data_IF_364953430363
#
_entry.id   IF_364953430363
#
_cell.length_a   1.000
_cell.length_b   1.000
_cell.length_c   1.000
_cell.angle_alpha   90.00
_cell.angle_beta   90.00
_cell.angle_gamma   90.00
#
_symmetry.space_group_name_H-M   'P 1'
#
loop_
_entity.id
_entity.type
_entity.pdbx_description
1 polymer ?
#
# COMPACT_ATOMS: atom_id res chain seq x y z
N UNK A 1 -46.92 8.97 -9.90
CA UNK A 1 -45.77 10.29 -9.26
C UNK A 1 -44.46 9.74 -9.18
N UNK A 2 -43.70 9.53 -9.67
CA UNK A 2 -42.50 8.63 -9.08
C UNK A 2 -41.32 10.03 -9.77
N UNK A 3 -40.17 10.77 -8.19
CA UNK A 3 -39.24 11.32 -8.47
C UNK A 3 -37.84 10.58 -8.45
N UNK A 4 -37.43 10.52 -9.75
CA UNK A 4 -36.15 10.10 -9.74
C UNK A 4 -34.82 11.16 -8.93
N UNK A 5 -34.25 10.44 -8.40
CA UNK A 5 -32.56 11.42 -7.84
C UNK A 5 -31.97 10.21 -8.15
N UNK A 6 -31.14 11.33 -9.19
CA UNK A 6 -29.61 10.50 -9.80
C UNK A 6 -28.35 10.86 -8.67
N UNK A 7 -27.76 10.15 -8.01
CA UNK A 7 -25.96 10.55 -7.32
C UNK A 7 -25.28 9.60 -8.06
N UNK A 8 -24.17 10.31 -8.36
CA UNK A 8 -22.86 9.42 -9.24
C UNK A 8 -21.69 10.80 -8.71
N UNK A 9 -20.62 10.00 -8.80
CA UNK A 9 -19.48 10.52 -8.46
C UNK A 9 -19.09 11.58 -9.70
N UNK A 10 -18.87 11.80 -10.40
CA UNK A 10 -18.88 13.53 -11.51
C UNK A 10 -20.38 13.84 -11.53
N UNK A 11 -20.10 14.69 -12.35
CA UNK A 11 -21.19 15.70 -12.53
C UNK A 11 -21.91 15.28 -13.74
N UNK A 12 -20.74 14.96 -14.77
CA UNK A 12 -21.19 14.71 -15.75
C UNK A 12 -21.87 13.64 -16.45
N UNK A 13 -21.45 12.18 -15.18
CA UNK A 13 -21.91 10.77 -15.50
C UNK A 13 -23.67 11.29 -14.67
N UNK A 14 -23.80 12.45 -13.95
CA UNK A 14 -25.12 12.74 -13.93
C UNK A 14 -26.06 13.32 -14.90
N UNK A 15 -25.46 14.39 -15.63
CA UNK A 15 -25.67 15.12 -16.74
C UNK A 15 -25.87 13.92 -18.09
N UNK A 16 -25.19 12.69 -17.94
CA UNK A 16 -25.06 12.16 -19.12
C UNK A 16 -26.61 10.91 -18.61
N UNK A 17 -26.54 11.24 -17.76
CA UNK A 17 -27.90 10.16 -16.79
C UNK A 17 -29.25 10.74 -17.00
N UNK A 18 -29.25 11.65 -16.37
CA UNK A 18 -30.60 12.90 -16.91
C UNK A 18 -30.72 12.71 -17.68
N UNK A 19 -29.78 13.21 -19.24
CA UNK A 19 -30.42 13.72 -20.55
C UNK A 19 -30.74 12.19 -20.93
N UNK A 20 -29.98 10.93 -20.75
CA UNK A 20 -30.20 9.69 -21.17
C UNK A 20 -32.25 9.42 -20.71
N UNK A 21 -32.26 9.55 -19.84
CA UNK A 21 -33.64 9.32 -18.63
C UNK A 21 -34.50 10.43 -19.29
N UNK A 22 -34.02 11.31 -19.84
CA UNK A 22 -34.61 12.74 -20.66
C UNK A 22 -35.33 12.43 -22.01
N UNK A 23 -34.41 11.66 -22.88
CA UNK A 23 -34.67 10.77 -23.98
C UNK A 23 -35.56 9.56 -24.03
N UNK A 24 -36.07 8.87 -22.92
CA UNK A 24 -36.58 7.94 -22.37
C UNK A 24 -37.47 8.17 -22.14
N UNK A 25 -38.39 9.73 -21.87
CA UNK A 25 -39.16 10.47 -22.08
C UNK A 25 -39.83 10.68 -20.64
N UNK A 26 -38.45 10.42 -19.74
CA UNK A 26 -38.95 11.64 -18.17
C UNK A 26 -38.58 12.81 -18.47
N UNK A 27 -39.47 13.87 -17.49
CA UNK A 27 -39.92 15.17 -17.51
C UNK A 27 -38.02 15.63 -16.64
N UNK A 28 -37.59 17.04 -17.23
CA UNK A 28 -36.90 17.07 -15.80
C UNK A 28 -37.74 18.96 -15.06
N UNK A 29 -37.44 18.79 -14.07
CA UNK A 29 -38.00 19.49 -13.31
C UNK A 29 -38.46 20.64 -13.19
N UNK A 30 -39.36 21.66 -12.91
CA UNK A 30 -39.35 23.48 -13.55
C UNK A 30 -39.06 23.56 -12.00
N UNK A 31 -38.67 24.79 -11.69
CA UNK A 31 -38.06 25.38 -10.35
C UNK A 31 -39.69 25.75 -9.33
N UNK A 32 -39.86 25.79 -8.38
CA UNK A 32 -41.11 26.12 -7.86
C UNK A 32 -41.83 27.66 -8.49
N UNK A 33 -43.12 27.75 -8.47
CA UNK A 33 -43.39 29.23 -8.80
C UNK A 33 -42.93 30.47 -8.18
N UNK A 34 -41.94 31.49 -8.27
CA UNK A 34 -41.74 32.40 -7.69
C UNK A 34 -40.70 32.42 -6.84
N UNK A 35 -40.10 31.25 -7.41
CA UNK A 35 -38.33 30.67 -7.00
C UNK A 35 -37.68 30.84 -8.40
N UNK A 36 -36.67 31.80 -8.10
CA UNK A 36 -35.52 31.89 -8.72
C UNK A 36 -34.34 30.91 -8.69
N UNK A 37 -34.59 29.63 -7.36
CA UNK A 37 -33.81 28.64 -7.02
C UNK A 37 -34.58 27.14 -7.84
N UNK A 38 -33.52 26.57 -8.63
CA UNK A 38 -33.80 25.54 -9.36
C UNK A 38 -33.31 24.13 -7.92
N UNK A 39 -33.41 22.90 -8.60
CA UNK A 39 -33.01 22.08 -7.35
C UNK A 39 -30.94 22.16 -7.49
N UNK A 40 -30.06 22.00 -8.24
CA UNK A 40 -29.11 22.48 -8.60
C UNK A 40 -28.75 23.38 -7.61
N UNK A 41 -29.23 24.77 -7.73
CA UNK A 41 -29.02 25.85 -7.07
C UNK A 41 -29.14 25.55 -5.34
N UNK A 42 -30.64 24.99 -5.76
CA UNK A 42 -31.17 24.81 -3.70
C UNK A 42 -30.24 23.76 -3.15
N UNK A 43 -29.62 22.85 -3.74
CA UNK A 43 -28.79 21.45 -3.29
C UNK A 43 -27.30 22.36 -3.13
N UNK A 44 -27.15 22.98 -4.14
CA UNK A 44 -25.54 24.29 -3.59
C UNK A 44 -25.56 24.48 -2.60
N UNK A 45 -26.63 25.39 -2.38
CA UNK A 45 -27.03 26.13 -0.91
C UNK A 45 -26.77 25.29 -0.15
N UNK A 46 -27.87 24.03 0.13
CA UNK A 46 -27.67 23.45 1.19
C UNK A 46 -26.72 22.82 1.53
N UNK A 47 -25.38 22.42 0.41
CA UNK A 47 -24.25 22.13 1.03
C UNK A 47 -23.18 23.42 1.41
N UNK A 48 -23.43 24.11 1.05
CA UNK A 48 -22.97 25.45 1.44
C UNK A 48 -23.35 25.83 2.65
N UNK A 49 -24.71 25.65 3.39
CA UNK A 49 -25.21 26.13 4.49
C UNK A 49 -24.62 24.97 5.71
N UNK A 50 -24.65 23.85 5.23
CA UNK A 50 -24.13 22.45 6.37
C UNK A 50 -22.59 22.62 6.39
N UNK A 51 -21.85 23.09 5.16
CA UNK A 51 -20.34 22.87 5.20
C UNK A 51 -19.79 22.24 4.83
N UNK A 52 -20.49 21.31 3.51
CA UNK A 52 -20.36 20.50 3.22
C UNK A 52 -19.21 20.63 1.98
N UNK A 53 -17.47 19.68 2.52
CA UNK A 53 -16.69 19.87 1.18
C UNK A 53 -17.17 19.34 -0.28
N UNK A 54 -17.13 20.17 -1.34
CA UNK A 54 -17.16 19.25 -2.55
C UNK A 54 -16.73 18.13 -3.07
N UNK A 55 -15.43 17.99 -2.20
CA UNK A 55 -14.84 16.61 -2.71
C UNK A 55 -14.19 15.74 -0.69
N UNK A 56 -15.30 15.20 -0.78
CA UNK A 56 -14.99 14.95 1.14
C UNK A 56 -13.76 13.84 1.26
N UNK A 57 -13.09 14.39 2.94
CA UNK A 57 -12.07 13.43 2.73
C UNK A 57 -12.44 12.52 4.35
N UNK A 58 -12.28 11.31 3.57
CA UNK A 58 -12.77 10.26 4.68
C UNK A 58 -14.65 10.08 4.63
N UNK A 59 -15.17 9.41 5.29
CA UNK A 59 -16.99 8.65 5.59
C UNK A 59 -17.80 9.96 5.75
N UNK A 60 -18.19 9.76 4.39
CA UNK A 60 -19.43 10.30 3.89
C UNK A 60 -20.29 10.08 4.81
N UNK A 61 -21.45 11.30 5.68
CA UNK A 61 -22.48 10.91 6.44
C UNK A 61 -23.83 11.85 5.78
N UNK A 62 -25.11 11.24 5.34
CA UNK A 62 -26.04 11.72 5.19
C UNK A 62 -26.39 12.97 6.31
N UNK A 63 -27.10 13.69 5.43
CA UNK A 63 -27.22 15.03 6.63
C UNK A 63 -28.93 15.28 6.42
N UNK A 64 -29.20 15.67 6.90
CA UNK A 64 -30.55 15.98 7.85
C UNK A 64 -30.67 17.64 7.47
N UNK A 65 -30.82 18.07 6.72
CA UNK A 65 -30.87 20.08 6.50
C UNK A 65 -32.10 20.99 7.52
N UNK A 66 -33.17 20.10 7.88
CA UNK A 66 -34.03 20.47 8.49
C UNK A 66 -35.17 20.84 7.39
N UNK A 67 -36.22 21.24 8.66
CA UNK A 67 -38.15 21.67 8.09
C UNK A 67 -37.67 22.55 6.71
N UNK A 68 -36.65 23.47 7.20
CA UNK A 68 -36.96 25.16 6.42
C UNK A 68 -36.61 24.42 4.38
N UNK A 69 -35.91 23.59 4.19
CA UNK A 69 -35.14 22.92 3.04
C UNK A 69 -36.15 21.95 2.71
N UNK A 70 -36.64 20.95 4.17
CA UNK A 70 -37.95 20.18 3.50
C UNK A 70 -39.26 20.74 2.61
N UNK A 71 -39.34 22.15 3.45
CA UNK A 71 -40.45 22.93 2.87
C UNK A 71 -40.02 23.28 1.05
N UNK A 72 -39.21 23.79 1.11
CA UNK A 72 -38.82 24.43 -0.82
C UNK A 72 -38.59 23.25 -1.67
N UNK A 73 -37.72 22.01 -0.62
CA UNK A 73 -38.15 20.71 -1.78
C UNK A 73 -39.77 20.08 -2.31
N UNK A 74 -40.47 20.77 -1.39
CA UNK A 74 -41.38 19.58 -1.23
C UNK A 74 -42.54 20.98 -2.16
N UNK A 75 -42.10 22.43 -1.97
CA UNK A 75 -42.65 23.11 -2.83
C UNK A 75 -42.39 23.41 -4.54
N UNK A 76 -41.02 22.34 -4.87
CA UNK A 76 -40.55 22.31 -6.43
C UNK A 76 -41.70 20.83 -6.07
N UNK A 77 -41.24 19.74 -5.43
CA UNK A 77 -42.02 18.07 -5.85
C UNK A 77 -43.58 18.75 -6.23
N UNK A 78 -44.40 19.40 -5.71
CA UNK A 78 -45.78 19.64 -5.30
C UNK A 78 -46.19 20.22 -6.48
N UNK A 79 -44.90 21.69 -7.80
CA UNK A 79 -45.30 22.16 -8.57
C UNK A 79 -45.02 21.47 -9.59
N UNK A 80 -43.96 20.13 -9.50
CA UNK A 80 -43.98 19.40 -10.69
C UNK A 80 -44.81 18.04 -10.83
N UNK A 81 -45.85 18.21 -9.65
CA UNK A 81 -46.86 17.34 -9.32
C UNK A 81 -47.59 16.44 -10.81
N UNK A 82 -47.66 17.56 -11.73
CA UNK A 82 -48.19 17.24 -13.15
C UNK A 82 -47.53 16.80 -13.89
N UNK A 83 -45.91 16.88 -14.16
CA UNK A 83 -45.69 16.10 -15.08
C UNK A 83 -44.82 14.69 -15.01
N UNK A 84 -46.12 13.54 -14.76
CA UNK A 84 -45.62 12.61 -14.55
C UNK A 84 -44.61 12.42 -13.25
N UNK A 85 -43.82 11.02 -13.93
CA UNK A 85 -42.39 11.40 -13.03
C UNK A 85 -41.10 11.64 -14.13
N UNK A 86 -40.38 12.22 -12.98
CA UNK A 86 -39.46 13.39 -13.24
C UNK A 86 -38.35 12.80 -13.26
N UNK A 87 -37.10 13.32 -13.55
CA UNK A 87 -35.50 13.27 -13.22
C UNK A 87 -34.53 14.13 -12.70
N UNK A 88 -34.06 14.34 -12.35
CA UNK A 88 -32.76 15.17 -11.89
C UNK A 88 -31.72 14.50 -11.00
N UNK A 89 -30.26 14.93 -11.17
CA UNK A 89 -29.34 14.11 -10.94
C UNK A 89 -27.92 15.48 -10.44
N UNK A 90 -27.12 14.83 -9.09
CA UNK A 90 -26.34 15.52 -8.82
C UNK A 90 -25.52 15.27 -7.81
N UNK A 91 -23.78 15.25 -7.82
CA UNK A 91 -23.07 14.11 -7.06
C UNK A 91 -23.35 14.48 -5.82
N UNK A 92 -23.68 16.22 -5.24
CA UNK A 92 -23.84 16.06 -3.99
C UNK A 92 -25.19 15.61 -3.53
N UNK A 93 -25.70 14.72 -4.17
CA UNK A 93 -26.97 13.95 -3.64
C UNK A 93 -26.39 12.89 -3.12
N UNK A 94 -25.62 12.34 -3.15
CA UNK A 94 -24.42 11.54 -1.82
C UNK A 94 -24.99 11.87 -0.49
N UNK A 95 -24.62 13.18 -0.11
CA UNK A 95 -24.65 13.65 1.61
C UNK A 95 -26.41 13.53 2.03
N UNK A 96 -27.51 13.90 1.08
CA UNK A 96 -28.72 13.91 0.90
C UNK A 96 -29.77 12.61 0.62
N UNK A 97 -28.74 11.81 0.85
CA UNK A 97 -30.03 10.81 0.17
C UNK A 97 -31.06 10.54 1.14
N UNK A 98 -30.29 10.12 2.12
CA UNK A 98 -31.62 10.03 3.51
C UNK A 98 -32.60 10.98 3.49
N UNK A 99 -32.07 12.19 3.36
CA UNK A 99 -32.94 13.65 3.46
C UNK A 99 -34.28 13.30 1.81
N UNK A 100 -33.69 12.69 0.97
CA UNK A 100 -34.84 12.16 -0.15
C UNK A 100 -35.52 11.01 -0.21
N UNK A 101 -34.93 10.12 0.73
CA UNK A 101 -35.78 8.71 1.12
C UNK A 101 -37.18 9.08 1.71
N UNK A 102 -36.66 10.38 2.41
CA UNK A 102 -37.80 10.43 3.83
C UNK A 102 -38.41 12.15 3.63
N UNK A 103 -38.11 12.31 2.60
CA UNK A 103 -39.00 13.68 1.50
C UNK A 103 -39.96 13.11 1.20
N UNK A 104 -40.19 11.86 0.43
CA UNK A 104 -41.50 11.60 -0.45
C UNK A 104 -41.05 9.96 -0.68
N UNK A 105 -42.27 9.05 -0.26
CA UNK A 105 -41.93 7.45 -0.53
C UNK A 105 -41.80 7.39 -1.85
N UNK A 106 -42.49 8.12 -2.75
CA UNK A 106 -42.29 7.82 -4.14
C UNK A 106 -40.73 8.36 -4.79
N UNK A 107 -40.16 8.72 -4.07
CA UNK A 107 -38.73 9.18 -4.53
C UNK A 107 -37.81 7.81 -4.90
N UNK A 108 -37.05 7.70 -6.08
CA UNK A 108 -36.37 6.35 -6.09
C UNK A 108 -35.14 6.79 -6.76
N UNK A 109 -34.08 5.73 -6.47
CA UNK A 109 -33.05 6.35 -6.53
C UNK A 109 -32.09 5.81 -7.79
N UNK A 110 -31.54 6.38 -8.52
CA UNK A 110 -30.27 5.76 -9.33
C UNK A 110 -29.13 6.30 -9.00
N UNK A 111 -28.09 4.91 -8.70
CA UNK A 111 -26.80 5.25 -8.00
C UNK A 111 -26.07 4.94 -8.93
N UNK A 112 -25.10 6.13 -9.61
CA UNK A 112 -23.93 5.76 -10.55
C UNK A 112 -22.73 5.41 -9.77
N UNK A 113 -22.09 4.55 -10.32
CA UNK A 113 -20.94 4.05 -10.19
C UNK A 113 -20.10 4.11 -11.76
N UNK A 114 -18.46 3.82 -11.59
CA UNK A 114 -17.67 3.54 -12.28
C UNK A 114 -16.32 3.47 -11.79
N UNK A 115 -15.70 2.75 -13.00
CA UNK A 115 -13.93 2.38 -12.45
C UNK A 115 -13.41 3.51 -12.07
N UNK A 116 -12.44 3.60 -11.04
CA UNK A 116 -11.74 4.33 -10.58
C UNK A 116 -10.92 5.10 -11.79
N UNK A 117 -10.54 3.90 -13.00
CA UNK A 117 -10.10 4.39 -13.88
C UNK A 117 -10.44 5.46 -14.65
N UNK A 118 -12.15 4.94 -14.75
CA UNK A 118 -13.31 5.75 -15.86
C UNK A 118 -12.95 7.38 -15.12
N UNK A 119 -12.90 7.61 -13.34
CA UNK A 119 -13.02 8.72 -12.78
C UNK A 119 -11.93 9.12 -13.43
N UNK A 120 -10.68 8.99 -13.17
CA UNK A 120 -9.62 9.20 -13.72
C UNK A 120 -9.23 10.06 -14.60
N UNK A 121 -10.05 9.10 -15.72
CA UNK A 121 -9.93 9.79 -17.45
C UNK A 121 -10.52 10.74 -17.33
N UNK A 122 -11.72 11.27 -16.87
CA UNK A 122 -12.36 12.21 -16.92
C UNK A 122 -11.94 13.65 -16.30
N UNK A 123 -11.35 13.37 -15.36
CA UNK A 123 -10.46 14.28 -14.74
C UNK A 123 -9.13 15.00 -15.76
N UNK A 124 -8.39 14.06 -16.69
CA UNK A 124 -7.67 14.17 -17.46
C UNK A 124 -7.92 15.00 -18.13
N UNK A 125 -9.23 14.54 -18.86
CA UNK A 125 -9.49 15.37 -20.09
C UNK A 125 -10.30 17.28 -19.16
N UNK A 126 -10.66 16.88 -18.36
CA UNK A 126 -10.84 18.30 -17.83
C UNK A 126 -10.25 19.19 -17.29
N UNK A 127 -8.73 18.49 -18.17
CA UNK A 127 -7.28 19.76 -17.77
C UNK A 127 -7.03 19.63 -16.16
N UNK A 128 -7.46 18.71 -15.50
CA UNK A 128 -7.12 18.89 -13.65
C UNK A 128 -5.30 18.42 -14.00
N UNK A 129 -4.88 18.67 -12.90
CA UNK A 129 -3.35 18.35 -12.77
C UNK A 129 -2.67 16.89 -11.76
N UNK A 130 -2.58 16.01 -12.42
CA UNK A 130 -2.38 14.66 -11.75
C UNK A 130 -1.37 14.31 -10.70
N UNK A 131 -0.40 15.15 -10.71
CA UNK A 131 1.26 14.65 -10.23
C UNK A 131 1.33 14.83 -8.75
N UNK A 132 0.08 14.90 -7.94
CA UNK A 132 0.35 15.48 -6.53
C UNK A 132 -0.95 15.01 -5.83
N UNK A 133 -1.54 13.77 -6.39
CA UNK A 133 -3.18 14.02 -5.79
C UNK A 133 -3.88 12.49 -6.20
N UNK A 134 -3.16 11.82 -6.93
CA UNK A 134 -3.58 10.36 -7.49
C UNK A 134 -4.09 9.67 -5.48
N UNK A 135 -3.10 9.28 -4.96
CA UNK A 135 -3.84 8.80 -3.71
C UNK A 135 -5.05 9.66 -2.83
N UNK A 136 -5.05 10.99 -3.01
CA UNK A 136 -6.36 12.05 -2.91
C UNK A 136 -7.28 11.94 -3.35
N UNK A 137 -7.42 11.52 -4.60
CA UNK A 137 -8.84 10.68 -5.36
C UNK A 137 -9.02 9.98 -5.04
N UNK A 138 -8.19 8.92 -4.81
CA UNK A 138 -8.89 7.49 -4.94
C UNK A 138 -9.32 7.87 -3.04
N UNK A 139 -8.57 8.15 -2.28
CA UNK A 139 -9.57 8.54 -0.88
C UNK A 139 -11.12 8.53 -1.13
N UNK A 140 -11.00 10.27 -1.87
CA UNK A 140 -12.24 10.41 -2.18
C UNK A 140 -13.51 9.87 -3.00
N UNK A 141 -12.72 9.02 -4.12
CA UNK A 141 -13.39 7.94 -4.60
C UNK A 141 -14.37 6.96 -4.18
N UNK A 142 -13.27 6.45 -2.81
CA UNK A 142 -13.84 5.44 -2.28
C UNK A 142 -14.63 5.80 -0.81
N UNK A 143 -14.25 6.89 -0.69
CA UNK A 143 -15.46 7.65 0.29
C UNK A 143 -17.08 7.40 -0.06
N UNK A 144 -17.37 8.25 -1.36
CA UNK A 144 -18.20 8.61 -1.87
C UNK A 144 -18.79 7.33 -2.67
N UNK A 145 -18.15 5.88 -3.01
CA UNK A 145 -18.80 4.95 -3.22
C UNK A 145 -19.25 3.92 -2.41
N UNK A 146 -18.11 4.27 -1.36
CA UNK A 146 -18.67 3.24 0.12
C UNK A 146 -20.13 3.98 0.91
N UNK A 147 -20.52 5.12 0.88
CA UNK A 147 -21.50 5.96 0.77
C UNK A 147 -23.09 5.30 -0.04
N UNK A 148 -22.59 5.54 -1.37
CA UNK A 148 -23.47 4.94 -2.21
C UNK A 148 -23.95 3.32 -1.63
N UNK A 149 -22.97 2.36 -1.77
CA UNK A 149 -23.23 1.19 -1.44
C UNK A 149 -24.32 1.09 -0.11
N UNK A 150 -23.77 1.77 1.00
CA UNK A 150 -24.12 1.78 2.24
C UNK A 150 -25.67 1.97 2.09
N UNK A 151 -26.02 3.36 2.05
CA UNK A 151 -27.26 3.68 0.93
C UNK A 151 -28.43 2.80 -0.10
N UNK A 152 -27.55 2.15 -0.61
CA UNK A 152 -28.06 1.15 -1.68
C UNK A 152 -28.19 -0.29 -0.71
N UNK A 153 -27.55 -0.98 -0.17
CA UNK A 153 -28.02 -2.09 0.86
C UNK A 153 -29.09 -1.86 2.01
N UNK A 154 -29.25 -0.44 2.40
CA UNK A 154 -29.97 0.29 3.23
C UNK A 154 -31.63 0.07 2.63
N UNK A 155 -31.46 0.24 1.34
CA UNK A 155 -32.73 0.96 0.94
C UNK A 155 -32.85 0.17 -0.79
N UNK A 156 -32.71 -1.37 -0.89
CA UNK A 156 -32.91 -1.96 -2.50
C UNK A 156 -33.91 -1.66 -3.06
N UNK A 157 -35.02 -1.79 -2.42
CA UNK A 157 -36.36 -1.82 -3.10
C UNK A 157 -36.86 -0.51 -3.96
N UNK A 158 -36.06 0.81 -3.44
CA UNK A 158 -36.03 2.06 -3.91
C UNK A 158 -34.79 2.36 -4.84
N UNK A 159 -33.78 1.65 -4.84
CA UNK A 159 -32.44 2.02 -5.62
C UNK A 159 -32.51 1.07 -6.68
N UNK A 160 -31.93 1.68 -7.58
CA UNK A 160 -31.06 1.39 -9.05
C UNK A 160 -29.71 1.04 -8.74
N UNK A 161 -28.51 0.33 -8.28
CA UNK A 161 -27.28 0.69 -8.75
C UNK A 161 -26.55 0.12 -10.22
N UNK A 162 -26.20 1.14 -10.85
CA UNK A 162 -25.71 0.96 -12.88
C UNK A 162 -24.39 1.64 -12.67
N UNK A 163 -23.66 0.88 -13.54
CA UNK A 163 -22.12 1.52 -13.96
C UNK A 163 -22.84 1.99 -15.10
N UNK A 164 -21.91 3.35 -15.23
CA UNK A 164 -21.78 4.33 -16.13
C UNK A 164 -21.94 4.12 -17.22
N UNK A 165 -21.03 2.65 -17.88
CA UNK A 165 -21.37 2.48 -19.10
C UNK A 165 -22.56 1.70 -19.74
N UNK A 166 -23.44 1.41 -18.44
CA UNK A 166 -24.75 0.72 -19.10
C UNK A 166 -25.70 1.93 -19.44
N UNK A 167 -25.27 3.26 -19.13
CA UNK A 167 -25.80 4.00 -19.67
C UNK A 167 -26.35 4.58 -21.50
N UNK A 168 -25.30 4.00 -21.88
CA UNK A 168 -24.75 4.10 -23.39
C UNK A 168 -25.54 2.78 -24.19
N UNK A 169 -25.08 2.22 -25.22
CA UNK A 169 -25.81 0.90 -26.08
C UNK A 169 -26.74 0.32 -25.40
N UNK A 170 -26.75 0.07 -24.05
CA UNK A 170 -27.53 -0.77 -23.01
C UNK A 170 -29.21 -0.24 -21.77
N UNK A 171 -29.09 1.17 -22.44
CA UNK A 171 -30.07 1.58 -21.56
C UNK A 171 -31.43 1.24 -21.51
N UNK A 172 -31.65 0.10 -22.84
CA UNK A 172 -32.86 -0.40 -23.23
C UNK A 172 -32.99 -1.25 -21.55
N UNK A 173 -32.27 -2.15 -21.25
CA UNK A 173 -32.07 -3.25 -20.01
C UNK A 173 -32.21 -2.06 -18.60
N UNK A 174 -31.54 -1.14 -18.61
CA UNK A 174 -32.19 0.39 -17.76
C UNK A 174 -33.84 0.26 -17.75
N UNK A 175 -34.38 0.87 -19.18
CA UNK A 175 -35.61 0.73 -18.78
C UNK A 175 -36.85 -0.25 -18.73
N UNK A 176 -36.04 -1.57 -18.91
CA UNK A 176 -36.67 -2.63 -18.05
C UNK A 176 -36.70 -3.11 -16.85
N UNK A 177 -35.64 -2.62 -16.07
CA UNK A 177 -35.54 -2.73 -14.73
C UNK A 177 -36.08 -1.65 -14.32
N UNK A 178 -36.33 -0.47 -14.99
CA UNK A 178 -37.04 0.84 -14.10
C UNK A 178 -38.55 0.34 -14.41
N UNK A 179 -39.06 -0.14 -15.34
CA UNK A 179 -40.64 -0.66 -15.40
C UNK A 179 -40.48 -1.92 -14.40
N UNK A 180 -39.87 -2.74 -14.47
CA UNK A 180 -40.19 -4.00 -13.23
C UNK A 180 -39.65 -3.47 -11.86
N UNK A 181 -39.39 -2.65 -11.43
CA UNK A 181 -38.66 -2.83 -9.98
C UNK A 181 -39.80 -1.28 -9.82
N UNK A 182 -39.69 0.00 -10.56
CA UNK A 182 -40.64 0.93 -10.05
C UNK A 182 -41.99 1.69 -10.72
N UNK A 183 -42.31 0.37 -11.90
CA UNK A 183 -43.71 0.60 -12.45
C UNK A 183 -43.47 1.96 -13.66
N UNK A 184 -42.06 2.46 -14.02
CA UNK A 184 -42.00 3.58 -14.65
C UNK A 184 -41.83 3.11 -15.80
N UNK A 185 -42.88 3.40 -17.04
CA UNK A 185 -42.64 3.35 -18.21
C UNK A 185 -41.53 4.15 -19.38
N UNK A 186 -40.54 3.30 -19.67
CA UNK A 186 -39.13 3.98 -20.37
C UNK A 186 -39.56 3.43 -21.82
N UNK A 187 -39.38 4.57 -22.92
CA UNK A 187 -39.17 4.14 -24.10
C UNK A 187 -38.07 3.82 -24.69
N UNK A 188 -37.31 3.22 -25.56
CA UNK A 188 -36.35 2.95 -25.75
C UNK A 188 -35.66 3.88 -26.33
N UNK A 189 -34.37 4.34 -25.76
CA UNK A 189 -33.29 5.39 -26.12
C UNK A 189 -33.16 5.79 -27.39
N UNK A 190 -32.75 6.87 -27.67
CA UNK A 190 -32.77 7.24 -29.04
C UNK A 190 -30.97 7.03 -29.32
N UNK A 191 -30.59 7.19 -30.62
CA UNK A 191 -29.18 7.26 -31.24
C UNK A 191 -28.58 8.26 -29.84
N UNK A 192 -27.50 8.03 -28.97
CA UNK A 192 -27.05 9.45 -28.57
C UNK A 192 -25.18 8.72 -28.58
N UNK A 193 -24.20 9.88 -28.86
CA UNK A 193 -22.75 9.61 -28.36
C UNK A 193 -22.46 9.61 -26.87
N UNK A 194 -21.90 8.30 -26.70
CA UNK A 194 -21.69 7.97 -25.41
C UNK A 194 -20.81 9.17 -24.66
N UNK A 195 -20.31 9.50 -23.64
CA UNK A 195 -19.41 10.14 -22.78
C UNK A 195 -17.86 9.95 -23.68
N UNK A 196 -17.65 10.73 -24.51
CA UNK A 196 -16.52 10.38 -25.37
C UNK A 196 -15.11 11.16 -24.18
N UNK A 197 -15.03 10.09 -23.38
CA UNK A 197 -14.12 9.30 -22.60
C UNK A 197 -12.76 8.92 -23.43
N UNK A 198 -11.30 10.08 -24.03
CA UNK A 198 -10.37 9.94 -24.05
C UNK A 198 -9.93 8.22 -24.11
N UNK A 199 -9.77 7.10 -25.38
CA UNK A 199 -9.00 5.74 -24.99
C UNK A 199 -8.26 5.90 -23.86
N UNK A 200 -6.96 7.10 -24.71
CA UNK A 200 -5.52 6.99 -23.75
C UNK A 200 -5.45 7.61 -22.22
N UNK A 201 -6.57 8.31 -21.69
CA UNK A 201 -6.82 8.89 -20.70
C UNK A 201 -7.30 7.34 -19.80
N UNK A 202 -8.48 6.57 -20.58
CA UNK A 202 -8.25 5.28 -20.05
C UNK A 202 -7.12 4.66 -19.92
N UNK A 203 -6.63 4.27 -20.36
CA UNK A 203 -5.21 3.63 -20.35
C UNK A 203 -4.41 3.99 -19.17
N UNK A 204 -4.19 5.95 -19.31
CA UNK A 204 -3.60 5.88 -18.35
C UNK A 204 -3.73 6.20 -17.10
N UNK A 205 -5.12 6.25 -17.01
CA UNK A 205 -5.70 6.13 -15.86
C UNK A 205 -5.67 4.67 -15.19
N UNK A 206 -6.12 4.07 -15.81
CA UNK A 206 -6.36 2.25 -15.60
C UNK A 206 -4.56 1.46 -14.98
N UNK A 207 -3.31 2.73 -15.64
CA UNK A 207 -1.96 2.13 -15.15
C UNK A 207 -1.94 2.25 -13.77
N UNK A 208 -2.71 3.76 -13.49
CA UNK A 208 -2.13 4.51 -12.54
C UNK A 208 -3.46 3.50 -10.78
N UNK A 209 -4.23 2.94 -11.34
CA UNK A 209 -5.36 2.32 -10.50
C UNK A 209 -4.88 1.15 -10.15
N UNK A 210 -3.99 0.37 -11.57
CA UNK A 210 -3.80 -1.03 -10.57
C UNK A 210 -2.39 -1.08 -9.69
N UNK A 211 -1.99 -0.09 -9.29
CA UNK A 211 -0.43 0.11 -8.37
C UNK A 211 -1.64 0.14 -7.18
N UNK A 212 -2.51 0.19 -6.71
CA UNK A 212 -3.65 0.29 -5.46
C UNK A 212 -4.08 -0.88 -5.08
N UNK A 213 -3.84 -2.15 -4.46
CA UNK A 213 -4.60 -2.99 -4.60
C UNK A 213 -6.13 -3.16 -3.49
N UNK A 214 -6.25 -2.08 -2.60
CA UNK A 214 -7.27 -1.81 -1.45
C UNK A 214 -8.56 -1.23 -2.29
N UNK A 215 -8.18 -0.20 -3.47
CA UNK A 215 -9.16 -0.11 -4.48
C UNK A 215 -10.38 -1.01 -5.46
N UNK A 216 -9.56 -2.00 -5.90
CA UNK A 216 -10.12 -2.99 -6.54
C UNK A 216 -11.34 -3.96 -5.61
N UNK A 217 -10.59 -4.11 -4.07
CA UNK A 217 -12.21 -4.57 -3.52
C UNK A 217 -13.00 -3.96 -3.81
N UNK A 218 -13.47 -2.70 -3.42
CA UNK A 218 -14.89 -1.92 -3.14
C UNK A 218 -14.99 -1.84 -5.08
N UNK A 219 -14.67 -1.66 -5.58
CA UNK A 219 -15.35 -1.55 -7.15
C UNK A 219 -15.61 -2.96 -7.48
N UNK A 220 -14.73 -4.08 -7.23
CA UNK A 220 -15.37 -5.44 -7.27
C UNK A 220 -16.55 -6.14 -6.70
N UNK A 221 -16.93 -5.38 -5.20
CA UNK A 221 -18.24 -5.32 -4.41
C UNK A 221 -18.91 -4.85 -5.02
N UNK A 222 -18.96 -3.53 -5.51
CA UNK A 222 -19.89 -2.66 -6.93
C UNK A 222 -20.73 -3.57 -8.27
N UNK A 223 -19.69 -4.10 -8.69
CA UNK A 223 -19.83 -5.25 -9.51
C UNK A 223 -20.34 -6.14 -9.09
N UNK A 224 -20.43 -6.88 -8.11
CA UNK A 224 -20.86 -7.95 -7.52
C UNK A 224 -21.99 -7.58 -7.33
N UNK A 225 -22.41 -6.21 -6.83
CA UNK A 225 -23.89 -6.40 -6.05
C UNK A 225 -24.62 -5.47 -7.12
N UNK A 226 -24.02 -4.80 -8.03
CA UNK A 226 -24.82 -3.84 -9.14
C UNK A 226 -26.33 -4.39 -9.53
N UNK A 227 -27.20 -3.61 -10.24
CA UNK A 227 -28.05 -4.54 -10.66
C UNK A 227 -27.93 -4.54 -12.10
N UNK A 228 -27.02 -3.67 -12.40
CA UNK A 228 -26.54 -3.66 -13.91
C UNK A 228 -25.24 -3.57 -14.17
N UNK A 229 -24.53 -3.97 -13.80
CA UNK A 229 -22.96 -4.10 -13.89
C UNK A 229 -22.42 -3.90 -15.14
N UNK A 230 -20.94 -3.58 -15.55
CA UNK A 230 -20.31 -3.35 -16.81
C UNK A 230 -20.14 -4.83 -17.86
N UNK A 231 -21.22 -4.56 -18.69
CA UNK A 231 -21.05 -5.77 -19.51
C UNK A 231 -19.43 -6.24 -20.08
N UNK A 232 -19.10 -5.56 -20.11
CA UNK A 232 -17.59 -5.66 -19.80
C UNK A 232 -16.54 -5.11 -19.10
N UNK A 233 -15.61 -5.72 -18.55
CA UNK A 233 -14.68 -4.93 -17.71
C UNK A 233 -13.79 -4.21 -18.84
N UNK A 234 -13.78 -2.95 -19.15
CA UNK A 234 -13.35 -1.81 -19.78
C UNK A 234 -12.54 -2.78 -21.22
N UNK A 235 -13.09 -3.00 -21.99
CA UNK A 235 -12.90 -4.27 -23.01
C UNK A 235 -12.90 -2.89 -24.18
N UNK A 236 -11.53 -2.45 -23.98
CA UNK A 236 -10.79 -1.25 -24.74
C UNK A 236 -11.43 -1.90 -26.31
N UNK A 237 -11.08 -1.12 -27.15
CA UNK A 237 -10.87 -1.42 -29.07
C UNK A 237 -9.87 -2.10 -29.25
N UNK A 238 -9.96 -3.69 -29.82
CA UNK A 238 -8.47 -4.06 -30.21
C UNK A 238 -7.36 -3.34 -30.73
N UNK A 239 -7.01 -2.82 -30.91
CA UNK A 239 -5.95 -1.14 -31.53
C UNK A 239 -5.58 -1.16 -30.14
N UNK A 240 -6.96 -0.67 -28.46
CA UNK A 240 -5.89 -0.53 -27.31
C UNK A 240 -5.45 -1.44 -26.95
N UNK A 241 -6.17 -2.66 -26.52
CA UNK A 241 -5.36 -3.72 -26.63
C UNK A 241 -4.12 -4.24 -26.98
N UNK A 242 -3.93 -4.09 -28.29
CA UNK A 242 -2.10 -3.93 -28.93
C UNK A 242 -1.44 -2.73 -28.73
N UNK A 243 -1.98 -1.59 -28.64
CA UNK A 243 -1.32 -0.58 -27.50
C UNK A 243 -0.56 -0.75 -26.45
N UNK A 244 -1.94 -0.96 -25.48
CA UNK A 244 -1.83 -2.10 -24.01
C UNK A 244 -0.70 -3.21 -24.15
N UNK A 245 -0.49 -4.43 -25.06
CA UNK A 245 0.47 -4.72 -24.63
C UNK A 245 1.66 -4.61 -25.29
N UNK A 246 1.74 -3.86 -26.42
CA UNK A 246 3.02 -3.93 -27.39
C UNK A 246 3.73 -2.46 -26.47
N UNK A 247 2.72 -1.73 -25.22
CA UNK A 247 3.16 -0.69 -23.99
C UNK A 247 3.78 -1.46 -22.91
N UNK A 248 2.88 -2.82 -22.31
CA UNK A 248 3.47 -3.99 -21.69
C UNK A 248 5.19 -4.14 -22.22
N UNK A 249 5.20 -4.54 -23.24
CA UNK A 249 6.02 -5.70 -23.77
C UNK A 249 6.75 -4.43 -23.65
N UNK A 250 6.59 -3.21 -23.90
CA UNK A 250 7.94 -1.93 -23.85
C UNK A 250 8.39 -1.68 -22.27
N UNK A 251 7.87 -2.02 -21.64
CA UNK A 251 8.02 -1.59 -20.09
C UNK A 251 8.55 -2.94 -19.44
N UNK A 252 8.48 -4.22 -19.99
CA UNK A 252 8.79 -5.41 -19.94
C UNK A 252 9.92 -5.47 -20.40
N UNK A 253 10.41 -4.74 -21.38
CA UNK A 253 11.78 -4.64 -22.70
C UNK A 253 12.60 -3.91 -22.07
N UNK A 254 12.19 -2.96 -21.05
CA UNK A 254 12.74 -1.71 -20.31
C UNK A 254 13.59 -1.86 -19.07
N UNK A 255 12.50 -2.46 -18.06
CA UNK A 255 12.73 -3.80 -17.22
C UNK A 255 13.30 -5.10 -17.80
N UNK A 256 14.18 -5.64 -17.96
CA UNK A 256 13.96 -7.24 -18.36
C UNK A 256 14.18 -7.75 -17.09
N UNK A 257 13.35 -8.84 -17.40
CA UNK A 257 13.15 -9.73 -16.34
C UNK A 257 14.16 -10.36 -15.11
N UNK A 258 14.10 -9.66 -14.19
CA UNK A 258 15.18 -9.87 -12.99
C UNK A 258 15.83 -11.01 -12.95
N UNK A 259 14.71 -12.34 -12.97
CA UNK A 259 15.54 -13.57 -13.15
C UNK A 259 16.65 -13.71 -14.43
N UNK A 260 16.12 -12.87 -15.62
CA UNK A 260 17.46 -13.55 -16.90
C UNK A 260 18.87 -13.04 -16.30
N UNK A 261 19.08 -11.56 -15.78
CA UNK A 261 20.18 -11.22 -15.29
C UNK A 261 20.35 -12.27 -14.20
N UNK A 262 19.43 -12.12 -13.20
CA UNK A 262 20.08 -13.18 -12.01
C UNK A 262 20.24 -14.69 -12.38
N UNK A 263 19.70 -15.02 -13.70
CA UNK A 263 20.11 -16.79 -14.16
C UNK A 263 21.77 -16.33 -14.78
N UNK A 264 21.98 -15.47 -15.44
CA UNK A 264 23.19 -15.49 -16.27
C UNK A 264 24.20 -14.89 -15.07
N UNK A 265 23.53 -14.20 -13.61
CA UNK A 265 24.53 -14.07 -13.06
C UNK A 265 24.53 -15.51 -11.96
N UNK A 266 23.77 -15.94 -11.62
CA UNK A 266 23.41 -17.55 -10.78
C UNK A 266 24.73 -18.29 -11.97
N UNK A 267 24.30 -18.48 -13.21
CA UNK A 267 25.24 -19.21 -14.05
C UNK A 267 26.99 -18.45 -13.92
N UNK A 268 26.98 -16.94 -13.82
CA UNK A 268 28.89 -16.96 -13.78
C UNK A 268 29.06 -17.03 -12.69
N UNK A 269 28.43 -17.19 -11.23
CA UNK A 269 28.65 -17.35 -9.82
C UNK A 269 29.14 -19.10 -9.74
N UNK A 270 28.43 -19.88 -10.41
CA UNK A 270 28.75 -21.07 -10.69
C UNK A 270 29.87 -21.74 -11.62
N UNK A 271 30.23 -21.29 -12.27
CA UNK A 271 31.62 -21.19 -13.38
C UNK A 271 32.61 -20.58 -12.07
N UNK A 272 32.20 -19.40 -11.34
CA UNK A 272 33.28 -19.40 -10.55
C UNK A 272 33.68 -20.05 -9.03
N UNK A 273 32.82 -20.63 -8.82
CA UNK A 273 32.33 -21.50 -8.14
C UNK A 273 33.32 -22.99 -8.24
N UNK A 274 33.11 -23.31 -9.49
CA UNK A 274 33.54 -24.79 -10.49
C UNK A 274 35.73 -24.36 -10.24
N UNK A 275 35.93 -23.10 -10.95
CA UNK A 275 37.30 -22.71 -11.14
C UNK A 275 37.90 -22.83 -9.55
N UNK A 276 37.48 -22.32 -8.53
CA UNK A 276 37.76 -22.41 -7.27
C UNK A 276 38.13 -23.44 -6.49
N UNK A 277 36.78 -24.20 -7.08
CA UNK A 277 36.88 -25.93 -6.56
C UNK A 277 38.13 -26.57 -7.12
N UNK A 278 38.08 -25.92 -8.85
CA UNK A 278 39.58 -26.85 -8.85
C UNK A 278 41.00 -26.36 -8.63
N UNK A 279 41.06 -25.28 -8.59
CA UNK A 279 42.14 -24.34 -7.43
C UNK A 279 42.47 -24.63 -6.06
N UNK A 280 41.70 -24.94 -5.33
CA UNK A 280 41.48 -25.78 -3.84
C UNK A 280 41.69 -27.35 -4.05
N UNK A 281 41.62 -27.89 -5.13
CA UNK A 281 41.82 -29.20 -5.86
C UNK A 281 43.27 -29.55 -6.10
N UNK A 282 43.54 -28.20 -6.73
CA UNK A 282 44.52 -28.51 -6.71
C UNK A 282 46.07 -28.15 -5.61
N UNK A 283 45.45 -27.15 -5.02
CA UNK A 283 46.18 -26.81 -3.88
C UNK A 283 46.40 -27.87 -2.90
N UNK A 284 45.19 -28.91 -2.30
CA UNK A 284 45.27 -30.02 -1.77
C UNK A 284 46.04 -31.33 -2.65
N UNK A 285 45.72 -31.39 -3.39
CA UNK A 285 46.92 -32.45 -3.72
C UNK A 285 48.47 -32.04 -4.03
N UNK A 286 48.37 -30.84 -4.28
CA UNK A 286 50.12 -30.52 -4.28
C UNK A 286 50.74 -30.24 -3.02
N UNK A 287 49.62 -30.12 -2.04
CA UNK A 287 49.74 -30.16 -0.53
C UNK A 287 50.03 -31.92 0.05
N UNK A 288 49.21 -33.30 -0.75
CA UNK A 288 49.20 -33.95 -0.06
C UNK A 288 50.94 -34.36 -1.17
N UNK A 289 50.99 -34.28 -2.13
CA UNK A 289 52.36 -34.53 -2.33
C UNK A 289 53.27 -34.30 -1.81
N UNK A 290 53.42 -32.62 -1.47
CA UNK A 290 54.57 -32.49 -0.46
C UNK A 290 54.68 -33.30 1.02
N UNK A 291 53.29 -33.41 1.72
CA UNK A 291 53.37 -34.71 2.44
C UNK A 291 54.05 -35.64 2.42
N UNK A 292 53.85 -36.34 1.16
CA UNK A 292 54.31 -37.77 0.68
C UNK A 292 55.40 -37.50 0.43
N UNK A 293 56.00 -36.74 0.00
CA UNK A 293 57.56 -36.83 -0.07
C UNK A 293 58.27 -36.94 1.07
N UNK A 294 58.86 -37.73 0.87
CA UNK A 294 60.31 -38.21 2.06
C UNK A 294 61.60 -36.87 1.99
N UNK A 295 61.31 -36.13 2.41
CA UNK A 295 62.57 -34.95 2.45
C UNK A 295 62.40 -34.16 3.62
N UNK A 296 63.12 -34.84 4.37
CA UNK A 296 63.78 -33.59 5.47
C UNK A 296 62.82 -32.87 6.88
N UNK A 297 62.26 -34.13 7.66
CA UNK A 297 62.88 -33.26 8.90
C UNK A 297 64.21 -33.22 9.38
N UNK A 298 64.42 -32.49 9.04
CA UNK A 298 65.97 -31.92 10.15
C UNK A 298 66.01 -30.33 9.59
N UNK A 299 66.32 -29.12 10.63
CA UNK A 299 66.73 -27.78 10.20
C UNK A 299 65.72 -27.08 9.22
N UNK A 300 64.65 -26.25 10.03
CA UNK A 300 64.58 -24.50 10.29
C UNK A 300 63.91 -24.83 11.91
N UNK A 301 64.62 -24.75 12.95
CA UNK A 301 64.40 -23.25 13.88
C UNK A 301 64.82 -22.24 13.08
N UNK A 302 64.10 -21.04 13.95
CA UNK A 302 64.50 -19.73 13.37
C UNK A 302 64.27 -19.28 12.33
N UNK A 303 62.84 -18.35 11.81
CA UNK A 303 61.82 -17.51 11.72
C UNK A 303 60.68 -17.35 11.16
N UNK A 304 59.65 -17.21 12.04
CA UNK A 304 58.24 -16.96 12.25
C UNK A 304 58.45 -16.12 13.10
N UNK A 305 58.99 -15.16 13.54
CA UNK A 305 58.79 -14.05 14.20
C UNK A 305 59.74 -12.96 13.71
N UNK A 306 58.98 -12.44 12.40
CA UNK A 306 58.89 -11.34 12.25
C UNK A 306 58.41 -10.96 10.84
N UNK A 307 57.05 -11.53 10.52
CA UNK A 307 56.09 -10.55 10.13
C UNK A 307 54.80 -10.08 10.80
N UNK A 308 55.01 -9.27 11.44
CA UNK A 308 53.58 -8.57 12.68
C UNK A 308 52.61 -8.31 11.58
N UNK A 309 51.43 -9.26 10.95
CA UNK A 309 50.20 -9.39 11.00
C UNK A 309 49.73 -8.57 11.87
N UNK A 310 49.28 -7.20 12.37
CA UNK A 310 48.66 -6.31 12.74
C UNK A 310 47.55 -6.24 12.54
N UNK A 311 46.64 -7.02 12.89
CA UNK A 311 45.13 -7.26 12.89
C UNK A 311 44.66 -6.40 12.25
N UNK A 312 43.36 -6.01 11.66
CA UNK A 312 43.01 -4.67 10.99
C UNK A 312 41.99 -3.92 12.16
N UNK A 313 42.54 -2.24 11.82
CA UNK A 313 41.74 -1.93 13.15
C UNK A 313 39.83 -1.59 12.89
N UNK A 314 39.42 -2.33 12.17
CA UNK A 314 38.03 -1.48 12.05
C UNK A 314 37.72 -2.75 11.25
N UNK A 315 36.86 -3.43 11.81
CA UNK A 315 36.47 -4.74 11.67
C UNK A 315 34.65 -4.52 11.42
N UNK A 316 34.41 -4.90 9.99
CA UNK A 316 32.81 -5.07 9.60
C UNK A 316 32.54 -6.24 9.51
N UNK A 317 31.57 -6.52 9.96
CA UNK A 317 30.46 -8.13 9.43
C UNK A 317 29.16 -7.60 9.41
N UNK A 318 28.79 -7.75 7.70
CA UNK A 318 27.87 -7.96 7.50
C UNK A 318 26.66 -8.85 7.46
N UNK A 319 25.88 -8.84 8.56
CA UNK A 319 25.02 -10.05 8.89
C UNK A 319 23.97 -10.56 7.47
N UNK A 320 24.14 -9.77 6.74
CA UNK A 320 23.34 -10.61 5.07
C UNK A 320 24.43 -11.39 4.87
N UNK A 321 25.98 -11.71 4.98
CA UNK A 321 26.59 -12.40 4.38
C UNK A 321 27.00 -13.69 5.45
N UNK A 322 27.78 -14.42 4.66
CA UNK A 322 28.21 -16.04 5.87
C UNK A 322 28.42 -14.84 7.03
N UNK A 323 28.34 -16.08 8.17
CA UNK A 323 29.47 -15.22 9.76
C UNK A 323 29.60 -16.50 10.28
N UNK A 324 30.89 -16.23 10.77
CA UNK A 324 31.31 -17.68 11.84
C UNK A 324 30.61 -17.08 12.90
N UNK A 325 29.63 -17.91 14.04
CA UNK A 325 28.75 -18.01 14.61
C UNK A 325 27.44 -18.85 15.00
N UNK A 326 26.87 -18.68 16.23
CA UNK A 326 25.90 -19.75 16.59
C UNK A 326 25.24 -19.23 16.73
N UNK A 327 23.19 -19.02 16.97
CA UNK A 327 22.43 -18.63 17.37
C UNK A 327 21.72 -17.78 16.53
N UNK A 328 21.97 -17.72 15.02
CA UNK A 328 21.57 -17.33 14.08
C UNK A 328 20.36 -17.44 13.00
N UNK A 329 19.56 -17.09 12.19
CA UNK A 329 18.83 -17.85 11.44
C UNK A 329 19.30 -17.73 10.40
N UNK A 330 18.91 -18.33 9.24
CA UNK A 330 19.24 -17.75 7.58
C UNK A 330 19.18 -16.37 7.58
N UNK A 331 20.07 -15.85 6.46
CA UNK A 331 20.09 -14.15 6.31
C UNK A 331 19.05 -13.79 5.39
N UNK A 332 18.73 -12.99 5.71
CA UNK A 332 17.19 -11.87 4.76
C UNK A 332 18.15 -11.21 4.55
N UNK A 333 17.19 -10.59 3.82
CA UNK A 333 17.21 -9.18 2.51
C UNK A 333 17.93 -7.86 3.26
N UNK A 334 17.63 -7.71 4.64
CA UNK A 334 17.68 -6.44 5.16
C UNK A 334 18.94 -7.01 6.49
N UNK A 335 19.28 -8.30 6.94
CA UNK A 335 19.81 -8.53 7.97
C UNK A 335 19.29 -9.85 8.55
N UNK A 336 19.99 -10.50 9.71
CA UNK A 336 19.59 -11.49 10.23
C UNK A 336 18.94 -11.67 11.69
N UNK A 337 18.01 -12.71 11.68
CA UNK A 337 17.70 -12.60 13.08
C UNK A 337 17.96 -13.18 14.18
N UNK A 338 18.82 -12.69 15.40
CA UNK A 338 19.02 -13.67 16.43
C UNK A 338 17.64 -14.57 17.37
N UNK A 339 17.89 -15.86 17.68
CA UNK A 339 16.78 -16.24 18.42
C UNK A 339 16.69 -17.73 18.12
N UNK A 340 17.48 -18.47 17.34
CA UNK A 340 17.67 -19.85 17.34
C UNK A 340 17.89 -20.44 18.94
N UNK A 341 18.60 -19.40 19.62
CA UNK A 341 19.10 -20.08 21.34
C UNK A 341 18.87 -18.44 22.28
N UNK A 342 18.86 -18.55 23.16
CA UNK A 342 18.86 -17.22 24.31
C UNK A 342 20.15 -16.58 23.87
N UNK A 343 21.36 -16.98 23.32
CA UNK A 343 22.96 -16.42 22.95
C UNK A 343 22.67 -16.62 21.34
N UNK A 344 23.23 -14.84 21.01
CA UNK A 344 23.90 -15.18 19.46
C UNK A 344 25.08 -14.95 19.14
N UNK A 345 26.13 -15.67 18.71
CA UNK A 345 27.59 -15.55 18.83
C UNK A 345 28.23 -14.75 17.29
N UNK A 346 29.00 -14.08 17.33
CA UNK A 346 29.78 -14.34 16.12
C UNK A 346 31.36 -13.57 16.45
N UNK A 347 32.28 -15.04 16.00
CA UNK A 347 33.49 -14.93 15.81
C UNK A 347 34.12 -14.02 14.88
N UNK A 348 35.29 -13.27 15.78
CA UNK A 348 35.98 -12.21 15.02
C UNK A 348 37.44 -12.19 14.48
N UNK A 349 37.85 -12.10 13.52
CA UNK A 349 38.95 -12.18 13.41
C UNK A 349 40.29 -10.92 14.29
N UNK A 350 41.77 -11.92 14.30
CA UNK A 350 42.54 -11.34 15.21
C UNK A 350 42.69 -9.84 15.26
N UNK A 351 42.17 -9.02 16.48
CA UNK A 351 42.04 -7.66 15.99
C UNK A 351 43.48 -7.00 17.35
N UNK A 352 44.10 -6.41 16.81
CA UNK A 352 44.94 -5.78 17.48
C UNK A 352 44.41 -5.61 19.12
N UNK A 353 45.33 -5.75 20.13
CA UNK A 353 45.22 -4.97 21.48
C UNK A 353 45.10 -3.26 20.84
N UNK A 354 44.37 -3.11 21.77
CA UNK A 354 43.55 -1.50 22.03
C UNK A 354 41.97 -1.71 22.32
N UNK A 355 41.66 -0.72 22.70
CA UNK A 355 40.36 -0.14 23.20
C UNK A 355 39.34 -0.15 21.78
N UNK A 356 37.87 -0.92 21.90
CA UNK A 356 37.19 -0.69 20.60
C UNK A 356 36.18 -0.41 20.84
N UNK A 357 35.54 0.35 20.03
CA UNK A 357 33.75 0.77 19.80
C UNK A 357 32.72 -0.13 19.07
N UNK A 358 31.99 -0.97 19.87
CA UNK A 358 31.12 -2.00 18.89
C UNK A 358 29.88 -1.22 18.55
N UNK A 359 29.41 -1.11 17.51
CA UNK A 359 27.90 -0.98 16.82
C UNK A 359 27.34 -1.78 16.28
N UNK A 360 26.39 -1.96 16.49
CA UNK A 360 25.15 -3.04 16.53
C UNK A 360 24.24 -2.27 15.68
N UNK A 361 23.84 -2.91 14.82
CA UNK A 361 22.73 -1.68 13.80
C UNK A 361 21.66 -3.02 13.67
N UNK A 362 20.32 -2.61 14.65
CA UNK A 362 19.07 -3.23 14.58
C UNK A 362 18.10 -2.59 13.73
N UNK A 363 17.69 -3.46 12.76
CA UNK A 363 16.57 -2.95 11.58
C UNK A 363 15.17 -3.43 12.63
N UNK A 364 15.28 -4.35 12.87
CA UNK A 364 13.77 -4.86 13.47
C UNK A 364 13.82 -5.67 14.83
N UNK A 365 12.91 -5.45 15.68
CA UNK A 365 12.67 -6.65 16.69
C UNK A 365 11.44 -6.86 17.06
N UNK A 366 11.26 -8.35 17.72
CA UNK A 366 9.51 -8.65 18.05
C UNK A 366 8.97 -7.73 19.19
N UNK A 367 9.84 -7.07 19.77
CA UNK A 367 9.39 -6.06 20.57
C UNK A 367 10.68 -5.03 20.97
N UNK A 368 9.85 -4.07 21.76
CA UNK A 368 11.10 -2.78 21.90
C UNK A 368 11.66 -3.19 23.21
N UNK A 369 11.25 -3.51 23.96
CA UNK A 369 11.65 -4.35 25.23
C UNK A 369 12.59 -5.33 25.56
N UNK A 370 12.72 -6.34 24.32
CA UNK A 370 13.38 -7.80 23.66
C UNK A 370 14.61 -6.52 23.63
N UNK A 371 14.58 -5.42 22.51
CA UNK A 371 15.86 -4.82 22.31
C UNK A 371 16.55 -3.95 23.17
N UNK A 372 15.88 -3.69 23.68
CA UNK A 372 16.26 -2.69 25.25
C UNK A 372 17.29 -3.83 26.41
N UNK A 373 16.65 -4.96 25.94
CA UNK A 373 16.70 -6.08 27.25
C UNK A 373 18.32 -6.80 27.13
N UNK A 374 18.81 -6.60 25.35
CA UNK A 374 19.92 -7.15 24.70
C UNK A 374 21.06 -6.81 26.09
N UNK A 375 21.88 -7.96 26.35
CA UNK A 375 23.05 -7.94 26.80
C UNK A 375 24.32 -7.97 25.85
N UNK A 376 25.18 -7.62 25.97
CA UNK A 376 26.96 -7.81 24.67
C UNK A 376 27.52 -8.72 25.97
N UNK A 377 28.63 -9.16 25.76
CA UNK A 377 29.63 -10.22 25.95
C UNK A 377 30.37 -9.98 24.86
N UNK A 378 31.83 -9.73 25.18
CA UNK A 378 32.81 -9.67 24.77
C UNK A 378 33.90 -10.60 25.49
N UNK A 379 34.40 -12.00 24.97
CA UNK A 379 35.02 -12.98 25.19
C UNK A 379 34.71 -13.32 26.59
N UNK A 380 33.65 -13.68 26.81
CA UNK A 380 32.71 -13.81 28.13
C UNK A 380 32.80 -12.65 29.17
N UNK A 381 33.20 -11.42 28.81
CA UNK A 381 33.17 -10.14 30.02
C UNK A 381 31.86 -9.19 29.04
N UNK A 382 31.32 -9.25 30.20
CA UNK A 382 30.31 -8.34 30.13
C UNK A 382 30.31 -6.65 29.59
N UNK A 383 30.03 -6.47 28.52
CA UNK A 383 29.89 -4.54 27.90
C UNK A 383 28.65 -4.04 28.12
N UNK A 384 28.84 -2.73 28.47
CA UNK A 384 27.74 -1.92 28.78
C UNK A 384 27.49 -1.15 27.26
N UNK A 385 26.28 -1.61 26.89
CA UNK A 385 25.83 -1.35 25.66
C UNK A 385 24.62 -0.42 25.94
N UNK A 386 24.54 1.26 25.27
CA UNK A 386 23.62 2.20 24.71
C UNK A 386 22.75 1.76 24.07
N UNK A 387 21.73 1.48 23.98
CA UNK A 387 20.86 1.62 22.61
C UNK A 387 20.28 2.98 22.50
N UNK A 388 20.38 3.61 21.36
CA UNK A 388 19.67 4.68 20.26
C UNK A 388 18.46 4.24 19.55
N UNK A 389 17.46 5.09 19.11
CA UNK A 389 16.66 4.66 18.81
C UNK A 389 16.99 5.56 17.69
N UNK A 390 16.83 5.51 16.49
CA UNK A 390 17.42 6.61 15.11
C UNK A 390 15.73 6.77 14.61
N UNK A 391 14.90 6.65 14.69
CA UNK A 391 13.59 6.77 14.37
C UNK A 391 13.30 8.49 14.40
N UNK A 392 12.58 9.16 13.50
CA UNK A 392 12.45 10.87 13.51
C UNK A 392 11.24 11.35 14.62
N UNK A 393 11.42 10.24 16.05
CA UNK A 393 10.40 10.61 17.26
C UNK A 393 10.74 11.23 18.36
N UNK A 394 12.60 11.75 17.92
CA UNK A 394 12.94 12.92 18.75
C UNK A 394 12.43 14.57 18.37
N UNK A 395 12.61 15.52 19.21
CA UNK A 395 12.24 16.96 19.14
C UNK A 395 11.13 17.74 19.96
N UNK A 396 10.72 18.56 19.70
CA UNK A 396 9.89 19.43 20.64
C UNK A 396 8.01 18.66 20.59
N UNK A 397 8.02 18.09 19.57
CA UNK A 397 6.73 17.67 18.82
C UNK A 397 7.10 15.84 19.28
N UNK A 398 7.63 15.32 19.87
CA UNK A 398 7.45 13.74 20.02
C UNK A 398 6.63 13.31 20.55
N UNK A 399 5.86 14.01 21.90
CA UNK A 399 4.48 13.36 22.22
C UNK A 399 3.57 13.19 21.22
N UNK A 400 3.34 14.08 20.41
CA UNK A 400 1.96 14.08 19.55
C UNK A 400 2.39 13.24 18.31
N UNK A 401 3.52 12.85 17.94
CA UNK A 401 4.22 11.72 17.04
C UNK A 401 3.89 10.24 17.85
N UNK A 402 4.03 9.98 19.28
CA UNK A 402 3.77 8.69 20.03
C UNK A 402 2.22 8.80 20.23
N UNK A 403 1.37 9.69 19.73
CA UNK A 403 0.54 9.90 20.51
C UNK A 403 -0.32 9.33 18.84
N UNK A 404 0.15 9.68 18.12
CA UNK A 404 -0.32 9.56 16.92
C UNK A 404 0.07 7.84 16.42
N UNK A 405 1.00 7.52 16.91
CA UNK A 405 1.61 5.70 16.91
C UNK A 405 0.98 4.78 17.73
N UNK A 406 0.22 5.78 19.08
CA UNK A 406 -0.34 4.58 19.59
C UNK A 406 -1.89 4.51 19.34
N UNK A 407 -2.22 5.34 18.71
CA UNK A 407 -3.79 5.63 17.60
C UNK A 407 -3.90 4.64 16.20
N UNK A 408 -2.40 4.10 16.06
CA UNK A 408 -2.02 3.11 14.44
C UNK A 408 -2.12 2.47 14.59
N UNK A 409 -1.08 1.59 15.93
CA UNK A 409 -1.14 0.53 15.77
C UNK A 409 0.30 0.21 15.70
N UNK A 410 0.96 1.26 14.67
CA UNK A 410 2.44 1.35 14.16
C UNK A 410 3.38 1.41 14.83
N UNK A 411 3.83 -0.03 16.10
CA UNK A 411 4.93 0.05 16.85
C UNK A 411 5.96 -0.53 16.16
N UNK A 412 6.97 0.30 15.26
CA UNK A 412 8.59 -0.47 14.78
C UNK A 412 9.43 0.94 15.15
N UNK A 413 9.81 1.14 16.28
CA UNK A 413 10.82 2.48 16.24
C UNK A 413 11.91 1.83 16.00
N UNK A 414 11.97 1.07 14.67
CA UNK A 414 13.75 0.90 14.18
C UNK A 414 14.12 1.62 12.73
N UNK A 415 15.07 2.33 12.56
CA UNK A 415 16.22 1.03 12.71
C UNK A 415 16.50 1.77 14.38
N UNK A 416 17.61 0.82 15.31
CA UNK A 416 18.26 1.31 16.21
C UNK A 416 19.52 1.02 16.23
N UNK A 417 20.21 1.27 17.20
CA UNK A 417 21.59 1.57 17.43
C UNK A 417 22.20 0.93 18.77
N UNK A 418 22.68 -0.23 18.98
CA UNK A 418 23.65 -0.56 20.56
C UNK A 418 24.81 -0.12 20.13
N UNK A 419 25.60 0.72 20.98
CA UNK A 419 27.32 1.31 21.10
C UNK A 419 27.21 1.16 22.22
N UNK A 420 28.77 -0.07 22.04
CA UNK A 420 29.23 -0.41 23.18
C UNK A 420 30.95 0.02 23.03
N UNK A 421 31.83 0.23 24.50
CA UNK A 421 33.19 0.03 24.50
C UNK A 421 33.69 -1.30 24.97
N UNK A 422 35.10 -1.78 24.74
CA UNK A 422 35.71 -2.59 24.86
C UNK A 422 36.49 -2.07 25.31
N UNK A 423 37.30 -2.65 26.84
CA UNK A 423 38.33 -2.41 27.30
C UNK A 423 39.64 -2.88 26.52
N UNK A 424 40.81 -2.55 26.48
CA UNK A 424 41.93 -2.86 26.35
C UNK A 424 42.44 -4.42 26.70
N UNK A 425 41.86 -4.00 28.73
CA UNK A 425 42.27 -5.16 28.92
C UNK A 425 41.73 -6.30 28.97
N UNK A 426 41.04 -6.35 27.82
CA UNK A 426 39.70 -8.07 27.46
C UNK A 426 40.47 -8.22 26.24
N UNK A 427 41.45 -7.78 25.32
CA UNK A 427 41.75 -8.21 23.87
C UNK A 427 43.41 -8.18 24.05
N UNK A 428 43.37 -8.73 25.60
CA UNK A 428 44.91 -9.41 25.57
C UNK A 428 45.57 -10.68 24.43
N UNK A 429 46.55 -10.70 24.36
CA UNK A 429 47.03 -11.53 23.15
C UNK A 429 47.27 -12.60 23.30
N UNK A 430 46.48 -13.38 24.30
CA UNK A 430 46.49 -14.88 24.59
C UNK A 430 45.52 -15.41 24.29
N UNK A 431 43.99 -15.14 24.30
CA UNK A 431 42.82 -15.95 24.08
C UNK A 431 42.81 -15.75 22.35
N UNK A 432 42.89 -16.67 22.05
CA UNK A 432 43.04 -17.27 20.60
C UNK A 432 41.57 -16.91 20.10
N UNK A 433 40.25 -16.37 20.49
CA UNK A 433 38.89 -16.54 20.66
C UNK A 433 38.48 -15.04 20.40
N UNK A 434 38.44 -14.40 19.78
CA UNK A 434 37.56 -13.01 20.07
C UNK A 434 36.78 -12.87 19.28
N UNK A 435 35.44 -13.64 20.39
CA UNK A 435 34.14 -13.67 20.07
C UNK A 435 32.99 -12.41 20.70
N UNK A 436 32.15 -11.72 20.18
CA UNK A 436 30.95 -10.87 20.53
C UNK A 436 29.84 -12.14 20.29
N UNK A 437 29.10 -11.93 21.94
CA UNK A 437 27.80 -12.59 21.94
C UNK A 437 26.66 -11.39 22.66
N UNK A 438 25.64 -11.70 21.61
CA UNK A 438 24.35 -11.13 22.24
C UNK A 438 23.67 -12.26 22.84
N UNK A 439 22.76 -11.33 24.16
CA UNK A 439 22.20 -12.63 24.95
C UNK A 439 21.15 -11.59 25.01
N UNK A 440 19.73 -12.57 24.79
CA UNK A 440 18.83 -11.99 25.14
C UNK A 440 18.09 -12.81 26.13
N UNK A 441 17.26 -12.25 26.73
CA UNK A 441 16.32 -12.65 28.29
C UNK A 441 15.33 -13.63 27.83
N UNK A 442 14.77 -13.86 26.53
CA UNK A 442 13.48 -14.25 25.77
C UNK A 442 13.45 -14.20 24.67
N UNK A 443 13.00 -15.27 23.47
CA UNK A 443 12.79 -14.98 22.64
C UNK A 443 10.75 -14.83 22.31
N UNK A 444 10.67 -14.58 21.15
CA UNK A 444 8.91 -14.82 20.87
C UNK A 444 8.78 -15.07 19.60
N UNK A 445 7.69 -15.77 18.71
CA UNK A 445 7.38 -16.39 17.64
C UNK A 445 6.24 -15.18 17.41
N UNK A 446 6.24 -14.47 16.22
CA UNK A 446 5.36 -14.02 15.48
C UNK A 446 3.72 -15.04 15.28
N UNK A 447 3.93 -16.05 15.26
CA UNK A 447 2.73 -16.89 16.10
C UNK A 447 1.88 -16.80 16.70
N UNK A 448 2.60 -16.17 17.96
CA UNK A 448 2.14 -15.98 19.20
C UNK A 448 1.55 -15.23 19.14
N UNK A 449 1.36 -13.85 17.75
CA UNK A 449 0.75 -12.60 17.50
C UNK A 449 0.04 -12.70 16.72
N UNK A 450 -0.60 -13.69 15.95
CA UNK A 450 -0.93 -13.91 14.73
C UNK A 450 -0.58 -13.90 13.81
N UNK A 451 0.45 -14.33 13.59
CA UNK A 451 1.52 -14.27 12.24
C UNK A 451 1.45 -15.79 11.76
N UNK A 452 2.20 -15.93 10.33
CA UNK A 452 2.41 -17.49 9.95
C UNK A 452 3.49 -17.90 10.28
N UNK A 453 4.64 -17.08 10.85
CA UNK A 453 6.15 -17.13 11.27
C UNK A 453 6.17 -17.75 12.59
N UNK A 454 6.48 -19.49 12.93
CA UNK A 454 7.03 -20.07 13.80
C UNK A 454 7.87 -20.36 14.64
N UNK A 455 9.04 -19.61 14.18
CA UNK A 455 10.17 -19.23 14.28
C UNK A 455 10.30 -18.37 15.92
N UNK A 456 11.41 -18.47 16.68
CA UNK A 456 11.59 -17.84 17.72
C UNK A 456 12.74 -16.84 17.58
N UNK A 457 11.99 -15.63 17.38
CA UNK A 457 12.96 -14.30 17.14
C UNK A 457 13.36 -13.54 18.43
N UNK A 458 13.94 -12.34 18.34
CA UNK A 458 14.75 -11.60 19.34
C UNK A 458 14.98 -10.27 18.42
N UNK A 459 15.83 -9.93 17.83
CA UNK A 459 16.34 -8.77 17.39
C UNK A 459 16.83 -9.01 16.24
N UNK A 460 16.58 -8.22 14.94
CA UNK A 460 16.94 -8.59 13.21
C UNK A 460 18.50 -7.54 13.78
N UNK A 461 19.52 -8.20 12.73
CA UNK A 461 20.89 -7.13 12.61
C UNK A 461 21.25 -7.42 11.58
N UNK A 462 21.54 -5.99 10.96
CA UNK A 462 22.00 -5.81 9.66
C UNK A 462 23.65 -5.76 9.79
N UNK A 463 24.06 -5.08 10.52
CA UNK A 463 25.77 -5.06 10.73
C UNK A 463 26.40 -4.65 12.44
N UNK A 464 27.27 -5.48 12.25
CA UNK A 464 28.32 -5.09 13.43
C UNK A 464 29.78 -4.17 13.24
N UNK A 465 30.05 -3.63 13.60
CA UNK A 465 31.24 -2.76 13.29
C UNK A 465 31.88 -2.71 14.49
N UNK A 466 33.48 -2.92 14.71
CA UNK A 466 34.13 -2.67 15.58
C UNK A 466 35.11 -1.86 14.93
N UNK A 467 35.22 -0.45 15.97
CA UNK A 467 36.21 0.59 15.00
C UNK A 467 37.05 0.69 16.81
N UNK A 468 39.09 0.76 16.42
CA UNK A 468 40.07 0.61 17.20
C UNK A 468 39.59 2.12 17.93
N UNK A 469 39.56 2.19 19.01
CA UNK A 469 39.24 3.82 19.58
C UNK A 469 40.45 4.67 19.86
N UNK A 470 40.34 5.73 19.03
CA UNK A 470 41.99 6.39 18.89
C UNK A 470 42.36 6.93 20.51
#
# INVERSE_FOLDING_TARGET
>A
MSVLVISGYQKAWCDFAVSRLGQMGLAEPAPAVGSELDLHALTEKMRKAHKVEKQPRGAISQISPGKAWQLKMADIVLHNAELGSWVWGDPANVHFLDFWRDLDSTCRFVLLYGSPAESLAQQLQAGEGWAKTLAHEFDVWLSYHDALLKFYNANPERCVLVHVSQLGDTAQELAQLMTSRFKIELHGPGLSEDPDLSELAKVIAQQAAHEQETEGALFMELEGTADLPALRPSCFSADARKAQAEFLDFQNNQNPDPNEDLEEENHLLQMQLEQVQEELELYFRKYQELKKSPVGATNVVTQAQAIGVQGPTSVEVDMRSFIDGDGWHSAEAHGRWAGQSQRSSVNLPPLQPGPYKVTVEIIDAMSVDLAKAIKLEFNGHAIVGKLKILSNMGGRLAPVRRLKADLQQVEKPYPAIITASIPASVINSGENKNQLNLLSEQTLSPASQGGQDGRQLSICVSTIRLDKAA
#
